data_IF_459927528729
#
_entry.id   IF_459927528729
#
_cell.length_a   1.000
_cell.length_b   1.000
_cell.length_c   1.000
_cell.angle_alpha   90.00
_cell.angle_beta   90.00
_cell.angle_gamma   90.00
#
_symmetry.space_group_name_H-M   'P 1'
#
loop_
_entity.id
_entity.type
_entity.pdbx_description
1 polymer ?
#
# COMPACT_ATOMS: atom_id res chain seq x y z
N UNK A 1 -37.59 -3.11 7.77
CA UNK A 1 -36.89 -2.42 7.32
C UNK A 1 -34.84 -2.00 7.95
N UNK A 2 -34.18 -2.43 7.48
CA UNK A 2 -32.68 -2.30 7.81
C UNK A 2 -32.85 -0.47 7.69
N UNK A 3 -32.66 -0.49 9.22
CA UNK A 3 -31.98 1.58 9.22
C UNK A 3 -30.38 1.76 8.61
N UNK A 4 -30.25 2.95 7.85
CA UNK A 4 -28.65 3.01 7.61
C UNK A 4 -27.98 3.32 9.02
N UNK A 5 -26.81 2.71 9.06
CA UNK A 5 -25.96 2.99 9.63
C UNK A 5 -24.97 4.02 9.54
N UNK A 6 -24.54 4.89 10.86
CA UNK A 6 -23.43 5.90 10.11
C UNK A 6 -22.13 4.95 9.35
N UNK A 7 -21.74 3.94 9.40
CA UNK A 7 -21.27 3.02 8.49
C UNK A 7 -21.71 3.01 7.15
N UNK A 8 -22.83 3.06 6.38
CA UNK A 8 -23.21 2.98 5.65
C UNK A 8 -23.09 4.50 4.78
N UNK A 9 -23.02 5.27 5.31
CA UNK A 9 -22.65 6.78 4.49
C UNK A 9 -21.70 7.87 5.24
N UNK A 10 -21.48 8.79 4.47
CA UNK A 10 -20.28 9.97 4.74
C UNK A 10 -20.95 10.98 4.64
N UNK A 11 -20.98 11.91 5.52
CA UNK A 11 -21.43 13.69 5.29
C UNK A 11 -19.81 13.84 4.69
N UNK A 12 -20.29 15.04 3.91
CA UNK A 12 -19.20 15.36 3.06
C UNK A 12 -19.53 16.83 2.93
N UNK A 13 -19.15 18.14 3.23
CA UNK A 13 -19.23 19.70 2.83
C UNK A 13 -18.33 20.33 2.19
N UNK A 14 -18.15 20.78 0.84
CA UNK A 14 -17.51 21.66 -0.10
C UNK A 14 -17.93 22.74 -0.43
N UNK A 15 -17.05 23.79 0.26
CA UNK A 15 -18.04 25.46 0.08
C UNK A 15 -19.64 25.33 0.76
N UNK A 16 -20.13 25.89 -0.13
CA UNK A 16 -22.05 25.81 0.13
C UNK A 16 -22.37 24.94 0.15
N UNK A 17 -21.93 23.43 -0.20
CA UNK A 17 -22.92 22.81 -0.84
C UNK A 17 -22.34 21.26 -0.23
N UNK A 18 -23.27 20.60 -0.20
CA UNK A 18 -23.25 19.43 1.35
C UNK A 18 -23.82 18.31 0.00
N UNK A 19 -22.49 16.71 0.64
CA UNK A 19 -22.87 15.89 -0.57
C UNK A 19 -23.16 14.78 0.32
N UNK A 20 -23.33 13.38 0.13
CA UNK A 20 -23.44 12.20 0.89
C UNK A 20 -23.02 11.19 0.58
N UNK A 21 -21.77 10.74 0.85
CA UNK A 21 -21.14 9.56 0.16
C UNK A 21 -21.55 8.42 0.27
N UNK A 22 -22.03 7.51 0.18
CA UNK A 22 -22.59 5.85 0.13
C UNK A 22 -21.61 5.28 0.42
N UNK A 23 -21.53 4.40 1.04
CA UNK A 23 -19.75 3.38 1.05
C UNK A 23 -20.55 2.35 0.27
N UNK A 24 -21.27 1.56 0.79
CA UNK A 24 -21.89 0.73 -0.34
C UNK A 24 -21.90 0.61 -1.47
N UNK A 25 -22.41 1.84 -2.79
CA UNK A 25 -22.67 2.15 -3.91
C UNK A 25 -21.45 3.26 -4.30
N UNK A 26 -20.16 3.50 -3.50
CA UNK A 26 -19.40 4.71 -3.48
C UNK A 26 -20.15 5.39 -4.41
N UNK A 27 -21.27 6.11 -4.20
CA UNK A 27 -22.01 7.29 -4.96
C UNK A 27 -21.53 8.19 -4.18
N UNK A 28 -21.48 9.93 -5.17
CA UNK A 28 -21.38 10.65 -4.04
C UNK A 28 -23.10 11.62 -4.69
N UNK A 29 -23.61 11.54 -3.93
CA UNK A 29 -24.85 12.57 -3.88
C UNK A 29 -25.02 14.03 -3.44
N UNK A 30 -25.25 14.72 -4.47
CA UNK A 30 -25.06 15.98 -3.74
C UNK A 30 -26.36 16.11 -3.04
N UNK A 31 -26.59 16.92 -1.56
CA UNK A 31 -27.68 17.22 -1.08
C UNK A 31 -28.37 18.49 -1.80
N UNK A 32 -29.54 18.58 -2.01
CA UNK A 32 -30.11 19.48 -2.94
C UNK A 32 -31.68 19.83 -2.13
N UNK A 33 -31.88 18.88 -1.15
CA UNK A 33 -33.12 18.73 -0.58
C UNK A 33 -32.97 19.22 0.67
N UNK A 34 -33.45 20.45 1.21
CA UNK A 34 -33.68 20.50 2.89
C UNK A 34 -34.02 19.92 3.98
N UNK A 35 -34.61 18.50 3.20
CA UNK A 35 -35.42 18.00 4.14
C UNK A 35 -34.29 16.50 3.99
N UNK A 36 -33.20 16.34 3.49
CA UNK A 36 -31.97 15.62 3.36
C UNK A 36 -30.65 16.47 4.41
N UNK A 37 -30.54 17.11 3.75
CA UNK A 37 -29.89 18.50 4.66
C UNK A 37 -30.02 18.25 6.50
N UNK A 38 -31.43 18.22 6.62
CA UNK A 38 -31.97 18.23 8.08
C UNK A 38 -31.95 16.58 8.44
N UNK A 39 -32.32 15.48 7.80
CA UNK A 39 -31.41 14.22 8.03
C UNK A 39 -30.41 14.07 8.37
N UNK A 40 -29.60 14.32 7.55
CA UNK A 40 -28.53 14.56 7.74
C UNK A 40 -27.32 14.86 8.84
N UNK A 41 -28.01 16.15 8.59
CA UNK A 41 -27.77 17.20 10.35
C UNK A 41 -28.11 16.63 11.41
N UNK A 42 -29.30 16.15 11.77
CA UNK A 42 -29.73 15.45 12.66
C UNK A 42 -29.43 14.59 13.21
N UNK A 43 -28.68 13.32 12.67
CA UNK A 43 -28.18 12.34 13.17
C UNK A 43 -26.79 12.64 13.61
N UNK A 44 -26.30 14.11 13.66
CA UNK A 44 -25.07 14.47 15.03
C UNK A 44 -26.34 14.63 16.28
N UNK A 45 -27.53 14.77 16.35
CA UNK A 45 -28.71 14.84 17.74
C UNK A 45 -29.98 14.47 17.21
N UNK A 46 -30.30 13.40 17.88
CA UNK A 46 -31.67 12.64 17.58
C UNK A 46 -32.50 13.56 18.57
N UNK A 47 -33.38 14.15 18.21
CA UNK A 47 -34.61 14.71 18.85
C UNK A 47 -36.04 14.20 18.33
N UNK A 48 -36.75 13.29 19.53
CA UNK A 48 -37.70 12.54 19.48
C UNK A 48 -39.18 13.15 18.79
N UNK A 49 -39.43 13.67 17.80
CA UNK A 49 -40.38 14.16 17.13
C UNK A 49 -41.27 13.15 15.90
N UNK A 50 -42.37 12.45 16.35
CA UNK A 50 -43.17 11.16 15.63
C UNK A 50 -43.59 11.93 13.96
N UNK A 51 -43.51 13.38 13.94
CA UNK A 51 -43.70 13.65 12.67
C UNK A 51 -42.99 13.58 11.50
N UNK A 52 -41.75 13.33 11.55
CA UNK A 52 -41.01 13.04 10.54
C UNK A 52 -40.87 11.74 10.05
N UNK A 53 -40.92 10.60 10.79
CA UNK A 53 -40.88 9.45 10.57
C UNK A 53 -41.47 9.22 8.97
N UNK A 54 -42.89 9.24 8.68
CA UNK A 54 -42.94 8.68 7.39
C UNK A 54 -42.08 9.30 6.25
N UNK A 55 -41.66 10.52 6.51
CA UNK A 55 -40.47 10.97 5.33
C UNK A 55 -39.49 10.83 5.03
N UNK A 56 -39.01 10.47 6.73
CA UNK A 56 -37.51 9.30 6.82
C UNK A 56 -38.02 7.86 6.27
N UNK A 57 -38.89 7.33 6.66
CA UNK A 57 -39.38 6.21 5.84
C UNK A 57 -39.07 6.18 4.27
N UNK A 58 -39.52 7.43 3.78
CA UNK A 58 -39.76 6.94 2.13
C UNK A 58 -38.26 8.08 1.67
N UNK A 59 -37.10 8.60 2.56
CA UNK A 59 -36.13 8.60 2.42
C UNK A 59 -35.04 7.95 2.32
N UNK A 60 -35.32 7.09 3.59
CA UNK A 60 -34.06 5.68 3.45
C UNK A 60 -34.67 4.66 2.52
N UNK A 61 -35.98 4.23 2.61
CA UNK A 61 -36.16 3.48 1.42
C UNK A 61 -35.75 3.69 0.02
N UNK A 62 -35.35 4.95 -0.28
CA UNK A 62 -35.12 5.54 -1.66
C UNK A 62 -33.26 5.12 -1.71
N UNK A 63 -32.84 5.94 -0.12
CA UNK A 63 -31.64 5.42 -0.02
C UNK A 63 -31.14 4.30 -0.58
N UNK A 64 -31.83 3.06 0.40
CA UNK A 64 -31.84 1.83 0.49
C UNK A 64 -31.91 0.71 -1.17
N UNK A 65 -33.23 1.67 -1.73
CA UNK A 65 -32.96 1.05 -3.03
C UNK A 65 -32.12 1.79 -4.23
N UNK A 66 -31.08 2.92 -3.77
CA UNK A 66 -30.10 3.47 -4.80
C UNK A 66 -29.00 2.03 -4.42
N UNK A 67 -28.94 1.97 -2.90
CA UNK A 67 -27.83 0.69 -2.37
C UNK A 67 -28.09 0.14 -3.37
N UNK A 68 -28.85 -0.80 -3.31
CA UNK A 68 -29.38 -2.09 -3.75
C UNK A 68 -29.35 -2.43 -5.16
N UNK A 69 -29.64 -1.18 -5.85
CA UNK A 69 -29.37 -0.98 -7.35
C UNK A 69 -28.30 -0.86 -7.62
N UNK A 70 -26.69 -1.13 -6.79
CA UNK A 70 -25.60 -1.00 -7.21
C UNK A 70 -25.16 -2.53 -7.97
N UNK A 71 -25.25 -2.60 -9.53
CA UNK A 71 -24.27 -3.54 -9.97
C UNK A 71 -23.31 -4.24 -9.04
N UNK A 72 -22.93 -4.43 -7.87
CA UNK A 72 -21.53 -5.16 -7.11
C UNK A 72 -21.56 -6.24 -8.55
N UNK A 73 -20.69 -5.93 -8.88
CA UNK A 73 -19.63 -7.17 -9.69
C UNK A 73 -19.21 -7.56 -8.13
N UNK A 74 -19.76 -8.75 -8.39
CA UNK A 74 -19.19 -10.19 -7.78
C UNK A 74 -18.20 -10.49 -8.79
N UNK A 75 -17.52 -10.08 -8.08
CA UNK A 75 -15.67 -11.08 -8.18
C UNK A 75 -16.25 -12.36 -8.19
N UNK A 76 -17.04 -13.51 -9.20
CA UNK A 76 -16.68 -14.75 -9.12
C UNK A 76 -15.47 -14.83 -9.04
N UNK A 77 -14.98 -15.92 -8.76
CA UNK A 77 -13.80 -16.70 -8.09
C UNK A 77 -13.14 -16.76 -9.33
N UNK A 78 -12.64 -15.36 -9.90
CA UNK A 78 -12.14 -15.49 -10.90
C UNK A 78 -10.44 -15.67 -10.76
N UNK A 79 -9.99 -16.96 -11.37
CA UNK A 79 -8.79 -16.74 -11.61
C UNK A 79 -7.30 -15.73 -11.89
N UNK A 80 -7.00 -15.23 -10.66
CA UNK A 80 -6.00 -13.89 -10.50
C UNK A 80 -5.43 -13.33 -11.44
N UNK A 81 -5.55 -12.80 -12.47
CA UNK A 81 -5.12 -12.04 -13.49
C UNK A 81 -3.51 -11.82 -13.41
N UNK A 82 -3.42 -11.75 -12.61
CA UNK A 82 -1.54 -11.35 -11.89
C UNK A 82 -1.66 -12.59 -10.31
N UNK A 83 -0.19 -12.77 -10.14
CA UNK A 83 -0.30 -13.43 -8.44
C UNK A 83 1.35 -12.22 -8.93
N UNK A 84 1.49 -12.23 -7.37
CA UNK A 84 2.88 -11.90 -6.69
C UNK A 84 3.15 -12.82 -5.53
N UNK A 85 4.73 -13.35 -5.65
CA UNK A 85 5.67 -13.91 -4.88
C UNK A 85 6.14 -12.63 -4.55
N UNK A 86 6.21 -12.85 -3.11
CA UNK A 86 7.79 -11.67 -2.40
C UNK A 86 8.47 -12.60 -1.68
N UNK A 87 9.75 -12.62 -2.29
CA UNK A 87 10.90 -13.14 -1.41
C UNK A 87 11.42 -12.27 -0.28
N UNK A 88 11.01 -12.90 0.78
CA UNK A 88 11.85 -11.86 2.02
C UNK A 88 13.35 -12.53 2.17
N UNK A 89 14.41 -11.94 1.18
CA UNK A 89 15.37 -11.94 1.22
C UNK A 89 16.38 -12.44 1.81
N UNK A 90 16.40 -11.43 3.25
CA UNK A 90 17.07 -11.33 4.45
C UNK A 90 16.68 -10.85 5.45
N UNK A 91 16.40 -10.79 6.96
CA UNK A 91 16.25 -9.74 7.88
C UNK A 91 17.24 -8.92 8.30
N UNK A 92 18.77 -9.16 7.64
CA UNK A 92 19.64 -8.02 7.71
C UNK A 92 19.42 -6.81 7.11
N UNK A 93 19.77 -5.75 7.80
CA UNK A 93 19.65 -4.31 7.46
C UNK A 93 20.47 -3.47 7.51
N UNK A 94 21.19 -2.82 6.42
CA UNK A 94 22.52 -1.98 6.94
C UNK A 94 21.78 -0.10 7.55
N UNK A 95 20.56 0.01 8.11
CA UNK A 95 19.86 0.67 8.78
C UNK A 95 19.09 0.45 9.59
N UNK A 96 18.83 1.46 10.93
CA UNK A 96 18.15 1.04 11.72
C UNK A 96 17.08 2.33 12.05
N UNK A 97 16.28 1.95 11.14
CA UNK A 97 14.48 2.75 10.99
C UNK A 97 13.74 2.35 12.32
N UNK A 98 13.59 3.48 12.80
CA UNK A 98 12.80 3.58 14.54
C UNK A 98 11.29 2.87 14.89
N UNK A 99 10.82 2.72 13.41
CA UNK A 99 9.87 1.98 13.23
C UNK A 99 9.44 0.65 12.84
N UNK A 100 10.77 0.19 11.85
CA UNK A 100 10.97 -1.19 11.51
C UNK A 100 10.63 -2.40 12.39
N UNK A 101 9.37 -2.89 11.58
CA UNK A 101 8.60 -4.29 11.90
C UNK A 101 9.74 -5.23 11.97
N UNK A 102 10.22 -5.19 10.86
CA UNK A 102 11.43 -6.47 9.93
C UNK A 102 12.60 -6.83 11.27
N UNK A 103 12.92 -5.16 12.11
CA UNK A 103 14.37 -5.29 12.93
C UNK A 103 14.39 -5.98 13.95
N UNK A 104 14.14 -7.11 14.40
CA UNK A 104 14.34 -7.89 15.52
C UNK A 104 15.52 -8.74 15.84
N UNK A 105 15.72 -8.03 17.03
CA UNK A 105 17.14 -8.38 17.70
C UNK A 105 17.87 -9.78 17.32
N UNK A 106 16.54 -11.22 17.67
CA UNK A 106 16.82 -12.45 17.74
C UNK A 106 16.85 -13.17 16.15
N UNK A 107 16.45 -12.66 15.43
CA UNK A 107 16.21 -13.02 13.80
C UNK A 107 16.93 -13.30 13.28
N UNK A 108 17.35 -14.49 12.73
CA UNK A 108 18.13 -15.63 11.83
C UNK A 108 18.28 -14.48 10.79
N UNK A 109 19.78 -14.07 10.61
CA UNK A 109 20.16 -13.01 9.27
C UNK A 109 20.65 -13.50 8.32
N UNK A 110 20.57 -15.06 7.90
CA UNK A 110 21.30 -15.83 6.77
C UNK A 110 19.90 -15.41 5.84
N UNK A 111 20.52 -14.99 4.75
CA UNK A 111 20.49 -15.06 3.33
C UNK A 111 19.29 -16.44 2.84
N UNK A 112 18.16 -16.07 2.04
CA UNK A 112 17.36 -16.90 1.33
C UNK A 112 18.22 -18.08 0.43
N UNK A 113 18.26 -18.97 0.60
CA UNK A 113 18.85 -19.76 -0.12
C UNK A 113 17.95 -20.41 -1.97
N UNK A 114 18.73 -20.03 -2.53
CA UNK A 114 18.67 -20.30 -3.99
C UNK A 114 17.29 -21.15 -4.43
N UNK A 115 17.73 -22.39 -3.50
CA UNK A 115 17.12 -23.48 -3.09
C UNK A 115 15.81 -23.80 -2.75
N UNK A 116 15.20 -22.71 -2.01
CA UNK A 116 13.97 -22.50 -0.89
C UNK A 116 13.36 -21.18 -2.61
N UNK A 117 14.17 -20.37 -2.95
CA UNK A 117 13.55 -19.64 -4.11
C UNK A 117 12.44 -20.35 -5.14
N UNK A 118 13.73 -21.30 -5.64
CA UNK A 118 13.15 -22.55 -6.90
C UNK A 118 11.97 -22.93 -5.78
N UNK A 119 12.11 -23.57 -5.15
CA UNK A 119 10.84 -24.33 -4.94
C UNK A 119 9.89 -23.51 -4.76
N UNK A 120 9.44 -22.32 -4.07
CA UNK A 120 8.59 -21.34 -3.98
C UNK A 120 8.20 -21.22 -5.55
N UNK A 121 8.92 -20.27 -6.50
CA UNK A 121 8.42 -20.48 -7.59
C UNK A 121 7.62 -21.70 -8.10
N UNK A 122 8.05 -22.46 -8.44
CA UNK A 122 7.75 -23.67 -8.28
C UNK A 122 5.78 -24.19 -8.25
N UNK A 123 6.46 -23.94 -6.76
CA UNK A 123 4.71 -23.90 -6.33
C UNK A 123 3.57 -23.02 -6.50
N UNK A 124 4.36 -21.56 -6.84
CA UNK A 124 3.37 -20.66 -7.28
C UNK A 124 2.87 -21.71 -8.53
N UNK A 125 3.67 -21.83 -9.49
CA UNK A 125 3.18 -21.92 -10.70
C UNK A 125 2.29 -23.11 -10.93
N UNK A 126 2.26 -24.05 -9.83
CA UNK A 126 1.85 -25.28 -9.90
C UNK A 126 0.41 -24.42 -9.30
N UNK A 127 0.29 -24.18 -8.00
CA UNK A 127 -0.73 -23.52 -7.44
C UNK A 127 -1.49 -22.47 -8.38
N UNK A 128 -0.90 -21.79 -9.10
CA UNK A 128 -1.87 -20.71 -10.20
C UNK A 128 -1.48 -21.15 -11.93
N UNK A 129 -1.59 -22.34 -12.18
CA UNK A 129 -1.46 -22.76 -13.29
C UNK A 129 -2.51 -21.59 -14.62
N UNK A 130 -3.43 -20.84 -14.29
CA UNK A 130 -4.17 -20.13 -15.18
C UNK A 130 -3.97 -19.10 -15.13
N UNK A 131 -3.26 -18.38 -14.01
CA UNK A 131 -2.48 -17.18 -13.99
C UNK A 131 -1.79 -16.74 -15.39
N UNK A 132 -1.79 -15.31 -16.08
CA UNK A 132 -1.06 -15.02 -17.07
C UNK A 132 0.09 -14.28 -16.60
N UNK A 133 0.32 -13.51 -15.82
CA UNK A 133 1.26 -12.40 -15.24
C UNK A 133 1.55 -12.97 -13.65
N UNK A 134 2.77 -12.93 -13.56
CA UNK A 134 3.76 -13.45 -12.29
C UNK A 134 4.47 -12.42 -11.92
N UNK A 135 4.34 -11.78 -10.88
CA UNK A 135 5.20 -10.79 -10.11
C UNK A 135 6.24 -11.62 -8.89
N UNK A 136 7.45 -11.00 -9.29
CA UNK A 136 8.23 -11.59 -8.15
C UNK A 136 9.01 -10.53 -7.53
N UNK A 137 9.15 -10.15 -6.73
CA UNK A 137 9.32 -9.22 -5.62
C UNK A 137 10.28 -9.26 -4.75
N UNK A 138 10.88 -8.51 -4.49
CA UNK A 138 12.59 -8.85 -3.53
C UNK A 138 12.50 -7.88 -2.46
N UNK A 139 12.58 -7.81 -1.20
CA UNK A 139 11.93 -7.79 -0.35
C UNK A 139 12.57 -8.16 0.83
N UNK A 140 12.77 -7.15 2.37
CA UNK A 140 13.15 -8.42 3.58
C UNK A 140 13.51 -6.75 4.56
N UNK A 141 14.73 -7.06 5.18
CA UNK A 141 15.34 -5.98 5.82
C UNK A 141 15.81 -4.95 4.76
N UNK A 142 17.10 -5.44 4.02
CA UNK A 142 18.12 -4.69 3.20
C UNK A 142 18.27 -5.58 1.73
N UNK A 143 16.78 -6.18 0.53
CA UNK A 143 17.75 -7.42 -0.08
C UNK A 143 18.49 -6.89 -1.10
N UNK A 144 19.07 -5.71 -1.41
CA UNK A 144 20.34 -5.36 -2.07
C UNK A 144 21.60 -6.05 -0.91
N UNK A 145 21.61 -6.21 -0.08
CA UNK A 145 22.68 -7.08 0.60
C UNK A 145 22.83 -8.36 -0.09
N UNK A 146 21.82 -9.17 -0.68
CA UNK A 146 21.66 -10.41 -1.27
C UNK A 146 22.02 -10.13 -2.54
N UNK A 147 22.56 -9.41 -3.26
CA UNK A 147 22.89 -9.15 -5.02
C UNK A 147 22.43 -10.20 -5.76
N UNK A 148 23.69 -11.40 -5.12
CA UNK A 148 23.91 -12.57 -6.06
C UNK A 148 22.58 -13.48 -5.74
N UNK A 149 22.21 -13.35 -4.63
CA UNK A 149 20.56 -14.04 -4.90
C UNK A 149 19.48 -13.53 -5.66
N UNK A 150 19.79 -12.18 -5.61
CA UNK A 150 18.75 -11.19 -6.62
C UNK A 150 18.88 -12.03 -7.90
N UNK A 151 20.26 -11.72 -8.66
CA UNK A 151 21.12 -12.09 -9.66
C UNK A 151 20.42 -13.74 -10.43
N UNK A 152 20.99 -14.35 -9.23
CA UNK A 152 20.72 -15.92 -9.53
C UNK A 152 18.90 -16.53 -9.51
N UNK A 153 18.70 -16.08 -8.57
CA UNK A 153 16.87 -15.95 -9.01
C UNK A 153 16.16 -15.35 -10.14
N UNK A 154 17.05 -14.38 -10.14
CA UNK A 154 16.59 -13.41 -12.09
C UNK A 154 16.74 -14.40 -13.20
N UNK A 155 17.82 -14.95 -13.03
CA UNK A 155 18.44 -15.98 -14.20
C UNK A 155 17.75 -17.59 -14.12
N UNK A 156 16.96 -18.11 -12.95
CA UNK A 156 16.59 -19.20 -12.58
C UNK A 156 15.14 -18.85 -13.38
N UNK A 157 14.23 -17.38 -12.50
CA UNK A 157 13.09 -17.67 -12.96
C UNK A 157 13.12 -16.80 -14.69
N UNK A 158 13.76 -16.38 -15.65
CA UNK A 158 14.12 -16.59 -16.95
C UNK A 158 14.41 -18.01 -17.31
N UNK A 159 15.02 -18.63 -17.13
CA UNK A 159 14.78 -20.41 -17.50
C UNK A 159 13.50 -21.05 -17.14
N UNK A 160 13.06 -20.85 -15.82
CA UNK A 160 11.75 -21.41 -15.78
C UNK A 160 10.87 -21.26 -16.73
N UNK A 161 10.65 -19.86 -17.44
CA UNK A 161 9.40 -19.17 -18.13
C UNK A 161 9.72 -19.77 -19.51
N UNK A 162 10.91 -20.15 -19.85
CA UNK A 162 10.99 -20.54 -21.08
C UNK A 162 10.13 -21.92 -21.44
N UNK A 163 9.60 -22.43 -20.05
CA UNK A 163 8.82 -23.65 -20.74
C UNK A 163 7.36 -23.26 -20.21
N UNK A 164 7.37 -22.62 -19.97
CA UNK A 164 5.55 -21.57 -20.11
C UNK A 164 5.32 -20.74 -20.85
N UNK A 165 5.45 -20.85 -22.19
CA UNK A 165 4.93 -19.86 -23.32
C UNK A 165 3.65 -19.07 -23.04
N UNK A 166 3.64 -17.90 -22.91
CA UNK A 166 2.26 -16.87 -22.87
C UNK A 166 1.99 -16.65 -22.12
N UNK A 167 3.02 -16.64 -20.26
CA UNK A 167 2.99 -16.34 -19.79
C UNK A 167 4.46 -15.56 -19.20
N UNK A 168 3.64 -14.66 -18.49
CA UNK A 168 4.79 -12.86 -18.47
C UNK A 168 4.80 -12.82 -17.20
N UNK A 169 6.02 -12.61 -16.80
CA UNK A 169 6.94 -11.88 -15.44
C UNK A 169 7.59 -10.72 -15.52
N UNK A 170 7.32 -10.37 -14.31
CA UNK A 170 8.06 -8.93 -13.78
C UNK A 170 9.11 -9.12 -12.55
N UNK A 171 9.67 -8.10 -12.44
CA UNK A 171 10.46 -7.90 -11.37
C UNK A 171 10.42 -6.51 -10.52
N UNK A 172 10.08 -6.79 -9.19
CA UNK A 172 10.29 -5.57 -8.53
C UNK A 172 11.13 -5.86 -7.21
N UNK A 173 11.71 -4.73 -6.89
CA UNK A 173 12.40 -4.59 -5.75
C UNK A 173 11.87 -3.15 -4.94
N UNK A 174 11.76 -3.67 -3.51
CA UNK A 174 11.73 -2.56 -2.35
C UNK A 174 13.26 -2.52 -1.38
N UNK A 175 13.66 -1.15 -1.67
CA UNK A 175 14.82 -0.90 -1.19
C UNK A 175 15.17 0.73 -0.03
N UNK A 176 15.81 0.37 0.83
CA UNK A 176 16.00 1.67 1.28
C UNK A 176 17.50 2.66 0.50
N UNK A 177 17.21 2.71 -0.67
CA UNK A 177 18.24 2.78 -1.24
C UNK A 177 19.30 3.38 -1.44
N UNK A 178 19.83 2.48 -0.24
CA UNK A 178 21.64 3.07 -0.34
C UNK A 178 22.68 2.27 -0.70
N UNK A 179 22.49 1.22 -1.47
CA UNK A 179 23.07 0.37 -2.70
C UNK A 179 22.91 0.49 -3.69
N UNK A 180 22.15 1.12 -4.38
CA UNK A 180 21.86 2.15 -5.19
C UNK A 180 23.11 2.42 -6.21
N UNK A 181 23.92 3.09 -5.90
CA UNK A 181 25.49 3.60 -6.67
C UNK A 181 26.05 2.06 -7.20
N UNK A 182 25.74 0.61 -6.97
CA UNK A 182 26.27 -0.36 -7.51
C UNK A 182 26.31 -0.39 -8.62
N UNK A 183 26.87 -0.02 -9.77
CA UNK A 183 27.42 -0.02 -11.27
C UNK A 183 26.21 -0.92 -12.02
N UNK A 184 26.75 -2.47 -11.19
CA UNK A 184 26.31 -3.86 -11.98
C UNK A 184 25.05 -4.21 -11.42
N UNK A 185 24.31 -3.89 -10.27
CA UNK A 185 22.97 -3.69 -10.18
C UNK A 185 22.19 -2.84 -10.75
N UNK A 186 22.70 -1.77 -11.34
CA UNK A 186 21.70 -0.64 -12.38
C UNK A 186 21.89 -1.09 -13.63
N UNK A 187 22.95 -1.60 -14.18
CA UNK A 187 22.61 -2.41 -14.87
C UNK A 187 21.79 -3.70 -15.39
N UNK A 188 21.53 -4.89 -14.08
CA UNK A 188 20.84 -5.76 -13.72
C UNK A 188 19.40 -4.88 -14.25
N UNK A 189 19.24 -3.77 -13.31
CA UNK A 189 17.81 -3.62 -12.99
C UNK A 189 17.07 -2.73 -14.80
N UNK A 190 17.94 -1.62 -15.58
CA UNK A 190 17.78 -1.58 -16.45
C UNK A 190 17.80 -2.47 -17.54
N UNK A 191 18.96 -3.56 -17.56
CA UNK A 191 18.44 -4.56 -18.07
C UNK A 191 16.85 -5.41 -18.25
N UNK A 192 16.81 -5.84 -16.94
CA UNK A 192 15.94 -6.97 -16.67
C UNK A 192 14.41 -6.03 -16.44
N UNK A 193 14.17 -4.89 -16.79
CA UNK A 193 12.94 -3.76 -16.31
C UNK A 193 12.35 -4.15 -15.17
N UNK A 194 13.16 -4.00 -14.19
CA UNK A 194 13.07 -3.83 -12.98
C UNK A 194 12.20 -2.40 -12.38
N UNK A 195 11.31 -2.91 -11.71
CA UNK A 195 10.39 -1.59 -10.98
C UNK A 195 10.80 -1.68 -9.14
N UNK A 196 11.47 -0.55 -8.91
CA UNK A 196 12.26 -0.02 -8.27
C UNK A 196 11.10 0.57 -7.08
N UNK A 197 11.43 0.28 -6.12
CA UNK A 197 10.25 1.69 -4.93
C UNK A 197 11.31 1.41 -3.62
N UNK A 198 11.85 3.02 -3.44
CA UNK A 198 12.59 3.43 -2.65
C UNK A 198 12.12 4.07 -1.52
N UNK A 199 12.24 3.04 -0.42
CA UNK A 199 11.87 4.32 0.90
C UNK A 199 12.36 5.52 1.02
N UNK A 200 11.53 6.79 1.20
CA UNK A 200 11.85 7.67 1.62
C UNK A 200 10.69 8.48 2.34
N UNK A 201 11.13 9.00 3.49
CA UNK A 201 9.38 9.05 4.48
C UNK A 201 8.97 10.74 4.03
N UNK A 202 10.42 11.59 3.51
CA UNK A 202 9.84 12.95 3.30
C UNK A 202 10.80 14.05 3.13
N UNK A 203 11.03 15.23 3.52
CA UNK A 203 11.63 16.19 3.08
C UNK A 203 13.12 15.48 4.57
N UNK A 204 14.13 16.10 4.24
CA UNK A 204 15.18 15.70 4.92
C UNK A 204 14.92 15.41 6.84
N UNK A 205 14.45 16.65 7.15
CA UNK A 205 14.04 16.55 8.75
C UNK A 205 12.90 15.06 8.96
N UNK A 206 11.85 15.14 8.06
CA UNK A 206 11.02 14.15 8.34
C UNK A 206 11.65 12.88 8.33
N UNK A 207 12.78 12.51 7.01
CA UNK A 207 13.39 11.33 6.80
C UNK A 207 14.52 10.58 7.75
N UNK A 208 15.09 11.58 8.13
CA UNK A 208 16.03 11.41 9.21
C UNK A 208 15.54 10.76 10.54
N UNK A 209 15.01 11.42 11.17
CA UNK A 209 13.97 10.86 12.07
C UNK A 209 13.36 9.78 12.49
N UNK A 210 12.84 9.32 11.14
CA UNK A 210 12.57 7.99 11.06
C UNK A 210 13.58 7.06 10.54
N UNK A 211 14.12 7.30 9.77
CA UNK A 211 14.92 6.32 9.01
C UNK A 211 16.41 6.78 9.11
N UNK A 212 17.35 5.89 10.16
CA UNK A 212 18.45 6.25 10.33
C UNK A 212 19.44 4.99 9.90
N UNK A 213 20.54 5.54 9.48
CA UNK A 213 22.16 4.40 9.75
C UNK A 213 22.58 3.74 11.01
N UNK A 214 23.03 2.44 10.85
CA UNK A 214 23.38 2.09 11.52
C UNK A 214 24.31 2.64 12.73
N UNK A 215 24.89 3.90 12.21
CA UNK A 215 25.63 4.74 13.58
C UNK A 215 24.57 5.74 13.79
N UNK A 216 23.41 5.86 13.63
CA UNK A 216 22.71 7.06 14.03
C UNK A 216 22.65 8.00 13.22
N UNK A 217 23.03 8.38 12.20
CA UNK A 217 22.93 9.34 11.38
C UNK A 217 22.01 9.42 10.24
N UNK A 218 21.51 10.38 9.54
CA UNK A 218 20.53 10.24 8.62
C UNK A 218 20.82 9.87 7.76
N UNK A 219 19.88 9.55 6.66
CA UNK A 219 19.61 8.39 5.18
C UNK A 219 19.45 9.69 4.54
N UNK A 220 19.28 10.09 4.55
CA UNK A 220 18.50 11.17 3.12
C UNK A 220 19.19 11.26 2.45
N UNK A 221 20.60 12.38 2.26
CA UNK A 221 21.69 12.62 1.54
C UNK A 221 21.98 11.72 0.92
N UNK A 222 22.47 10.39 1.28
CA UNK A 222 22.36 9.55 0.33
C UNK A 222 21.49 8.78 -0.63
N UNK A 223 20.00 8.75 0.32
CA UNK A 223 19.06 8.30 -0.42
C UNK A 223 18.73 9.25 -1.80
N UNK A 224 19.12 10.50 -1.83
CA UNK A 224 18.74 11.32 -2.53
C UNK A 224 19.32 11.62 -4.04
N UNK A 225 20.91 11.41 -3.29
CA UNK A 225 22.26 11.06 -4.75
C UNK A 225 21.99 9.89 -5.51
N UNK A 226 21.47 8.97 -4.46
CA UNK A 226 21.18 7.71 -5.49
C UNK A 226 19.73 7.45 -6.09
N UNK A 227 19.01 8.30 -5.82
CA UNK A 227 18.01 8.66 -6.71
C UNK A 227 18.24 9.38 -7.88
N UNK A 228 19.11 10.29 -8.09
CA UNK A 228 19.79 10.86 -8.74
C UNK A 228 20.02 10.17 -9.89
N UNK A 229 21.08 9.30 -9.66
CA UNK A 229 21.70 7.58 -10.55
C UNK A 229 20.64 7.02 -10.91
N UNK A 230 19.30 6.77 -10.32
CA UNK A 230 17.94 6.04 -11.36
C UNK A 230 17.69 6.70 -12.38
N UNK A 231 17.54 7.98 -12.02
CA UNK A 231 17.22 9.09 -12.98
C UNK A 231 18.21 8.91 -14.36
N UNK A 232 19.54 9.25 -13.90
CA UNK A 232 20.45 9.48 -15.37
C UNK A 232 20.61 8.17 -16.02
N UNK A 233 20.08 6.98 -15.05
CA UNK A 233 20.47 5.47 -15.86
C UNK A 233 19.30 5.71 -16.47
N UNK A 234 17.80 6.42 -16.60
CA UNK A 234 16.47 5.82 -17.18
C UNK A 234 15.92 4.72 -16.32
N UNK A 235 15.97 4.38 -15.44
CA UNK A 235 15.56 3.06 -14.55
C UNK A 235 14.30 3.46 -14.00
N UNK A 236 13.20 2.77 -14.24
CA UNK A 236 11.67 3.30 -13.68
C UNK A 236 12.15 2.92 -12.06
N UNK A 237 11.73 3.67 -11.38
CA UNK A 237 11.26 3.83 -9.94
C UNK A 237 10.38 4.52 -9.70
N UNK A 238 9.33 4.37 -7.97
CA UNK A 238 8.58 5.04 -7.25
C UNK A 238 9.12 5.24 -6.04
N UNK A 239 8.42 6.08 -5.19
CA UNK A 239 8.88 6.03 -3.66
C UNK A 239 7.84 5.91 -2.88
N UNK A 240 8.17 5.15 -1.57
CA UNK A 240 7.07 4.89 -0.64
C UNK A 240 7.52 5.17 0.52
N UNK A 241 6.40 6.03 1.45
CA UNK A 241 6.85 7.02 2.16
C UNK A 241 5.59 5.95 3.37
N UNK A 242 6.83 6.01 4.91
CA UNK A 242 5.80 5.36 6.10
C UNK A 242 5.60 6.84 6.82
N UNK A 243 4.28 6.88 7.06
CA UNK A 243 3.71 7.63 8.03
C UNK A 243 3.63 7.67 9.37
N UNK A 244 4.49 8.08 10.30
CA UNK A 244 4.71 7.31 11.15
C UNK A 244 3.99 8.81 12.25
N UNK A 245 3.85 8.38 13.58
CA UNK A 245 3.33 9.36 14.64
C UNK A 245 3.71 10.35 14.73
N UNK A 246 5.57 10.76 14.91
CA UNK A 246 6.08 11.92 14.09
C UNK A 246 6.17 12.39 13.15
N UNK A 247 5.32 12.37 12.13
CA UNK A 247 5.25 13.48 11.30
C UNK A 247 4.39 14.47 11.56
N UNK A 248 5.19 15.36 12.08
CA UNK A 248 4.41 16.77 12.19
C UNK A 248 3.12 17.56 11.35
N UNK A 249 3.73 17.56 10.31
CA UNK A 249 3.19 18.35 8.90
C UNK A 249 2.97 17.49 7.67
N UNK A 250 1.74 16.61 7.18
CA UNK A 250 1.69 16.02 6.46
C UNK A 250 1.84 16.76 4.93
N UNK A 251 1.19 18.01 4.89
CA UNK A 251 1.00 18.88 3.90
C UNK A 251 2.54 19.23 3.31
N UNK A 252 3.50 19.44 4.43
CA UNK A 252 4.96 19.54 3.99
C UNK A 252 5.52 18.41 3.19
N UNK A 253 5.19 17.38 3.68
CA UNK A 253 5.66 15.77 3.49
C UNK A 253 5.05 15.86 2.25
N UNK A 254 3.61 15.95 1.57
CA UNK A 254 3.62 15.69 0.37
C UNK A 254 3.63 16.90 -0.46
N UNK A 255 3.83 18.02 -0.22
CA UNK A 255 4.06 18.88 -1.32
C UNK A 255 5.86 18.43 -1.35
N UNK A 256 6.51 17.94 -0.28
CA UNK A 256 7.76 17.45 -0.96
C UNK A 256 8.29 16.29 -2.35
N UNK A 257 6.61 15.52 -1.62
CA UNK A 257 6.73 14.61 -2.50
C UNK A 257 6.16 14.68 -4.10
N UNK A 258 5.24 15.71 -4.42
CA UNK A 258 4.53 16.39 -5.50
C UNK A 258 6.07 17.28 -6.28
N UNK A 259 6.75 17.75 -5.67
CA UNK A 259 7.73 18.79 -6.21
C UNK A 259 8.71 17.83 -6.88
N UNK A 260 9.02 16.76 -6.20
CA UNK A 260 10.29 16.10 -6.90
C UNK A 260 9.57 15.68 -7.99
N UNK A 261 8.27 15.33 -8.28
CA UNK A 261 8.00 15.00 -9.84
C UNK A 261 8.35 13.33 -9.67
N UNK A 262 8.51 12.65 -8.78
CA UNK A 262 8.45 11.13 -8.95
C UNK A 262 7.04 10.65 -8.14
N UNK A 263 6.68 9.28 -8.87
CA UNK A 263 5.11 8.73 -8.67
C UNK A 263 5.78 7.96 -7.03
N UNK A 264 4.51 8.19 -6.08
CA UNK A 264 4.86 7.73 -4.76
C UNK A 264 3.32 7.21 -4.05
N UNK A 265 3.58 6.11 -3.61
CA UNK A 265 3.01 5.29 -2.06
C UNK A 265 3.27 5.86 -1.12
N UNK A 266 2.15 5.86 0.39
CA UNK A 266 2.30 6.01 1.80
C UNK A 266 1.66 4.98 2.43
N UNK A 267 2.36 4.60 3.31
CA UNK A 267 1.52 3.80 4.17
C UNK A 267 1.58 4.30 5.92
N UNK A 268 0.39 3.89 6.86
CA UNK A 268 0.83 4.48 7.95
C UNK A 268 1.80 3.19 8.58
N UNK A 269 2.87 4.00 10.18
CA UNK A 269 2.99 2.75 10.83
C UNK A 269 1.87 2.24 11.38
N UNK A 270 2.21 0.37 11.41
CA UNK A 270 1.69 -0.70 12.36
C UNK A 270 2.33 -1.03 13.36
N UNK A 271 1.96 -0.95 14.26
CA UNK A 271 2.39 -1.60 15.69
C UNK A 271 2.43 -3.11 15.67
N UNK A 272 3.60 -3.18 15.44
CA UNK A 272 3.81 -5.23 15.53
C UNK A 272 4.15 -5.76 16.56
N UNK A 273 4.51 -4.86 17.97
CA UNK A 273 4.92 -5.31 18.91
C UNK A 273 4.63 -4.05 20.39
N UNK A 274 4.15 -4.73 21.30
CA UNK A 274 3.65 -3.72 22.61
C UNK A 274 5.15 -2.83 22.71
N UNK A 275 6.21 -3.01 22.48
CA UNK A 275 7.86 -2.24 23.02
C UNK A 275 7.75 -1.66 21.57
N UNK A 276 7.34 -1.75 20.95
CA UNK A 276 7.07 -0.55 19.90
C UNK A 276 6.53 0.60 19.65
N UNK A 277 5.38 0.87 20.91
CA UNK A 277 4.38 1.74 20.43
C UNK A 277 4.73 2.66 20.45
N UNK A 278 5.33 3.22 21.27
CA UNK A 278 6.28 4.76 21.19
C UNK A 278 6.56 5.76 19.90
N UNK A 279 6.74 4.45 18.89
CA UNK A 279 7.27 5.03 17.45
C UNK A 279 6.49 4.90 16.79
N UNK A 280 5.48 3.44 16.56
CA UNK A 280 4.52 3.10 15.90
C UNK A 280 3.24 3.16 16.09
N UNK A 281 2.76 3.46 17.40
CA UNK A 281 0.99 3.83 17.54
C UNK A 281 0.85 5.29 17.50
N UNK A 282 -0.44 5.46 16.71
CA UNK A 282 -0.87 6.42 16.41
C UNK A 282 -1.99 6.15 17.34
N UNK A 283 -2.03 7.11 18.38
CA UNK A 283 -2.91 7.04 19.36
C UNK A 283 -4.36 8.16 18.99
N UNK A 284 -5.13 8.01 19.69
CA UNK A 284 -6.70 8.82 19.42
C UNK A 284 -6.06 10.38 19.21
N UNK A 285 -5.33 10.83 20.15
CA UNK A 285 -4.84 12.20 19.43
C UNK A 285 -4.05 13.11 18.11
N UNK A 286 -3.14 12.07 18.45
CA UNK A 286 -2.26 11.80 17.13
C UNK A 286 -3.30 11.72 15.99
N UNK A 287 -4.42 10.65 15.78
CA UNK A 287 -4.99 10.09 14.82
C UNK A 287 -5.71 11.84 14.06
N UNK A 288 -6.53 12.28 15.64
CA UNK A 288 -7.10 13.30 15.13
C UNK A 288 -6.47 14.37 14.69
N UNK A 289 -5.17 14.85 15.06
CA UNK A 289 -4.03 15.75 14.46
C UNK A 289 -4.26 15.23 12.84
N UNK A 290 -3.94 13.84 12.85
CA UNK A 290 -3.58 13.68 11.39
C UNK A 290 -4.93 13.93 10.47
N UNK A 291 -5.55 13.39 10.77
CA UNK A 291 -6.86 13.91 9.77
C UNK A 291 -6.92 15.07 9.55
N UNK A 292 -6.86 16.14 10.69
CA UNK A 292 -6.76 17.78 10.09
C UNK A 292 -5.83 17.62 9.06
N UNK A 293 -4.54 17.47 9.09
CA UNK A 293 -4.08 17.74 8.26
C UNK A 293 -4.18 16.95 6.85
N UNK A 294 -4.50 15.91 7.00
CA UNK A 294 -4.90 15.16 5.79
C UNK A 294 -5.96 15.32 4.50
N UNK A 295 -6.87 16.18 5.60
CA UNK A 295 -7.74 16.92 4.71
C UNK A 295 -6.79 18.18 4.22
N UNK A 296 -6.24 18.73 4.53
CA UNK A 296 -5.59 19.83 4.13
C UNK A 296 -4.82 19.29 2.72
N UNK A 297 -4.29 17.63 3.14
CA UNK A 297 -3.54 17.26 1.77
C UNK A 297 -4.22 17.11 0.56
N UNK A 298 -5.59 16.57 0.97
CA UNK A 298 -6.62 16.21 0.01
C UNK A 298 -7.09 17.21 -0.60
N UNK A 299 -6.95 18.40 -0.04
CA UNK A 299 -7.53 19.28 -0.32
C UNK A 299 -6.41 19.45 -1.64
N UNK A 300 -5.12 20.16 -1.18
CA UNK A 300 -3.47 20.55 -2.01
C UNK A 300 -3.82 19.40 -3.56
N UNK A 301 -4.12 18.05 -3.19
CA UNK A 301 -4.23 17.43 -4.43
C UNK A 301 -5.16 17.25 -5.74
N UNK A 302 -6.46 17.90 -4.74
CA UNK A 302 -7.68 18.30 -5.55
C UNK A 302 -7.90 19.80 -6.38
N UNK A 303 -7.09 20.64 -5.68
CA UNK A 303 -6.40 21.82 -6.33
C UNK A 303 -5.63 21.35 -7.41
N UNK A 304 -4.55 20.92 -7.44
CA UNK A 304 -3.83 20.45 -8.27
C UNK A 304 -4.65 19.80 -9.54
N UNK A 305 -5.65 18.86 -9.21
CA UNK A 305 -6.64 18.46 -10.45
C UNK A 305 -7.08 19.22 -10.95
N UNK A 306 -7.90 20.14 -10.18
CA UNK A 306 -8.47 21.15 -11.00
C UNK A 306 -7.93 22.38 -11.57
N UNK A 307 -6.72 22.79 -11.25
CA UNK A 307 -6.02 23.18 -12.60
C UNK A 307 -4.95 22.33 -13.59
N UNK A 308 -5.57 21.11 -13.80
CA UNK A 308 -4.84 20.23 -14.44
C UNK A 308 -3.20 20.04 -14.31
N UNK A 309 -3.14 20.25 -13.25
CA UNK A 309 -1.76 19.71 -12.89
C UNK A 309 -1.17 18.63 -13.01
N UNK A 310 -0.08 17.93 -13.38
CA UNK A 310 -0.09 16.37 -12.41
C UNK A 310 0.05 16.27 -11.11
N UNK A 311 -0.84 15.27 -10.29
CA UNK A 311 -0.54 14.47 -8.72
C UNK A 311 0.40 13.50 -9.37
N UNK A 312 0.90 13.13 -8.25
CA UNK A 312 2.11 11.84 -8.40
C UNK A 312 1.68 11.16 -7.14
N UNK A 313 1.06 11.43 -6.57
CA UNK A 313 0.66 10.15 -5.34
C UNK A 313 -0.49 9.28 -5.93
N UNK A 314 0.25 8.30 -6.11
CA UNK A 314 -0.53 6.83 -6.31
C UNK A 314 -1.35 6.73 -5.77
N UNK A 315 -1.61 6.52 -4.17
CA UNK A 315 -2.97 6.42 -3.08
C UNK A 315 -4.20 6.92 -3.82
N UNK A 316 -3.89 8.65 -3.98
CA UNK A 316 -4.87 9.17 -4.49
C UNK A 316 -5.28 9.31 -5.55
N UNK A 317 -4.81 8.52 -6.65
CA UNK A 317 -4.99 8.44 -7.81
C UNK A 317 -5.83 7.14 -8.15
N UNK A 318 -5.25 6.64 -7.33
CA UNK A 318 -6.33 5.00 -6.93
C UNK A 318 -7.64 5.01 -6.49
N UNK A 319 -7.98 5.69 -5.33
CA UNK A 319 -8.95 6.42 -4.52
C UNK A 319 -9.78 6.45 -5.74
N UNK A 320 -9.61 7.87 -6.74
CA UNK A 320 -10.10 8.62 -7.25
C UNK A 320 -10.68 7.59 -8.82
N UNK A 321 -9.65 6.67 -9.06
CA UNK A 321 -9.87 5.59 -10.44
C UNK A 321 -11.70 4.73 -9.66
N UNK A 322 -11.28 4.31 -8.52
CA UNK A 322 -11.96 3.32 -7.88
C UNK A 322 -13.36 4.04 -7.23
N UNK A 323 -13.55 5.31 -7.46
CA UNK A 323 -14.83 6.15 -7.18
C UNK A 323 -15.05 6.22 -8.55
N UNK A 324 -14.78 7.08 -9.35
CA UNK A 324 -15.06 7.09 -10.66
C UNK A 324 -15.63 5.82 -11.50
N UNK A 325 -14.90 4.96 -11.20
CA UNK A 325 -15.69 3.23 -11.95
C UNK A 325 -16.59 2.89 -11.09
N UNK A 326 -16.89 3.47 -9.91
CA UNK A 326 -18.16 2.72 -9.27
C UNK A 326 -17.58 1.31 -9.15
N UNK A 327 -16.38 0.99 -8.65
CA UNK A 327 -15.86 -0.38 -8.47
C UNK A 327 -16.26 -0.69 -6.51
N UNK A 328 -16.94 -1.87 -6.85
CA UNK A 328 -16.79 -2.00 -5.08
C UNK A 328 -15.98 -3.29 -4.92
N UNK A 329 -14.61 -3.21 -4.38
CA UNK A 329 -14.01 -3.82 -3.74
C UNK A 329 -14.83 -4.64 -2.92
N UNK A 330 -14.67 -6.42 -3.14
CA UNK A 330 -15.42 -7.34 -2.25
C UNK A 330 -14.04 -7.44 -1.16
N UNK A 331 -12.54 -7.50 -1.26
CA UNK A 331 -11.46 -7.78 -0.77
C UNK A 331 -10.54 -6.07 -0.50
N UNK A 332 -10.27 -5.79 0.69
CA UNK A 332 -9.26 -4.50 0.97
C UNK A 332 -8.10 -4.87 0.22
N UNK A 333 -7.12 -5.95 0.14
CA UNK A 333 -6.07 -6.45 -0.78
C UNK A 333 -6.44 -7.76 -0.73
N UNK A 334 -4.87 -8.37 -1.67
CA UNK A 334 -4.70 -9.63 -2.31
C UNK A 334 -3.95 -10.45 -1.72
N UNK A 335 -4.17 -9.66 0.05
CA UNK A 335 -2.98 -11.01 1.00
C UNK A 335 -3.81 -12.40 0.89
N UNK A 336 -2.93 -13.63 0.50
CA UNK A 336 -3.17 -14.26 0.97
C UNK A 336 -4.13 -14.50 -0.47
N UNK A 337 -4.44 -14.45 -1.29
CA UNK A 337 -4.86 -14.74 -2.69
C UNK A 337 -4.14 -14.63 -3.81
N UNK A 338 -3.81 -13.69 -4.26
CA UNK A 338 -3.11 -13.34 -4.91
C UNK A 338 -1.46 -12.55 -4.91
N UNK A 339 -1.50 -12.42 -3.41
CA UNK A 339 -0.39 -12.07 -3.24
C UNK A 339 0.43 -13.02 -1.88
N UNK A 340 1.28 -13.30 -2.09
CA UNK A 340 2.71 -14.38 -0.75
C UNK A 340 3.63 -13.85 -0.88
N UNK A 341 4.26 -13.97 0.43
CA UNK A 341 5.22 -13.62 0.83
C UNK A 341 6.76 -15.37 1.05
N UNK A 342 7.27 -15.83 0.60
CA UNK A 342 7.89 -16.88 1.28
C UNK A 342 9.37 -15.78 2.34
N UNK A 343 9.61 -16.93 3.47
CA UNK A 343 11.07 -16.41 4.27
C UNK A 343 12.06 -17.33 3.52
N UNK A 344 13.16 -17.21 4.03
CA UNK A 344 14.45 -17.72 4.02
C UNK A 344 14.13 -19.37 4.72
N UNK A 345 13.01 -19.75 5.54
CA UNK A 345 13.02 -21.01 5.88
C UNK A 345 11.83 -21.69 5.22
N UNK A 346 11.66 -20.87 3.84
CA UNK A 346 10.33 -21.60 3.14
C UNK A 346 8.96 -21.60 3.98
N UNK A 347 8.85 -21.05 4.78
CA UNK A 347 7.49 -20.69 5.36
C UNK A 347 6.35 -19.52 4.52
N UNK A 348 5.43 -19.79 3.87
CA UNK A 348 4.44 -18.53 3.36
C UNK A 348 3.01 -18.03 3.93
N UNK A 349 3.57 -16.78 3.82
CA UNK A 349 2.90 -15.71 5.11
C UNK A 349 1.69 -14.74 3.56
N UNK A 350 0.71 -14.47 4.27
CA UNK A 350 -0.40 -13.54 3.07
C UNK A 350 0.58 -12.27 3.26
N UNK A 351 0.69 -11.47 4.11
CA UNK A 351 1.22 -10.26 3.78
C UNK A 351 2.94 -10.23 4.71
N UNK A 352 3.28 -9.08 4.46
CA UNK A 352 5.00 -8.58 5.31
C UNK A 352 4.71 -8.64 6.67
N UNK A 353 3.34 -8.20 6.79
CA UNK A 353 2.98 -7.95 8.17
C UNK A 353 2.66 -9.01 9.23
N UNK A 354 2.42 -10.39 8.81
CA UNK A 354 2.31 -11.25 9.43
C UNK A 354 3.70 -12.21 9.70
N UNK A 355 4.50 -11.57 9.24
CA UNK A 355 6.10 -12.01 9.65
C UNK A 355 6.41 -11.72 11.11
N UNK A 356 6.30 -10.61 11.51
CA UNK A 356 6.22 -10.63 12.79
C UNK A 356 5.69 -11.24 13.83
N UNK A 357 4.37 -11.55 13.74
CA UNK A 357 3.46 -12.75 14.48
C UNK A 357 3.99 -13.93 14.10
N UNK A 358 4.72 -14.25 13.22
CA UNK A 358 5.01 -15.98 12.70
C UNK A 358 4.11 -16.22 12.17
N UNK A 359 3.04 -15.86 11.92
CA UNK A 359 1.55 -16.77 11.34
C UNK A 359 1.36 -16.87 9.71
N UNK A 360 2.15 -17.83 9.50
CA UNK A 360 2.54 -18.38 8.45
C UNK A 360 0.76 -19.31 8.20
N UNK A 361 0.75 -19.12 6.80
CA UNK A 361 -0.08 -19.73 5.92
C UNK A 361 0.30 -21.17 4.48
N UNK A 362 1.60 -21.48 5.34
CA UNK A 362 2.10 -22.88 4.41
C UNK A 362 3.33 -22.57 4.59
N UNK A 363 3.87 -24.15 3.53
CA UNK A 363 5.53 -23.94 3.64
C UNK A 363 5.82 -24.74 2.51
N UNK A 364 7.07 -24.53 1.29
CA UNK A 364 7.08 -25.18 0.73
C UNK A 364 7.19 -26.74 0.33
N UNK A 365 6.24 -27.76 1.70
CA UNK A 365 6.63 -28.89 1.51
C UNK A 365 5.21 -29.20 0.67
N UNK A 366 4.40 -28.65 1.75
CA UNK A 366 2.59 -28.77 1.94
C UNK A 366 2.38 -27.40 0.89
N UNK A 367 2.65 -26.76 0.72
CA UNK A 367 2.20 -25.36 -0.81
C UNK A 367 1.61 -24.42 0.45
N UNK A 368 0.14 -23.75 -0.05
CA UNK A 368 -0.47 -22.54 0.51
C UNK A 368 -1.37 -23.35 1.20
N UNK A 369 -1.63 -23.34 2.34
CA UNK A 369 -2.96 -23.87 2.77
C UNK A 369 -4.80 -23.04 2.87
#
# INVERSE_FOLDING_TARGET
MKKLETKDYKLVKVKDKQYVFLTGSQEVLEIQNPLLEEYFDSTCSWNENATHEEKFDKLTSALIAMRDNVHIREETETVPQQVMLTFNTTHACNMACRYCFAFTKEKHIEPMSIHVAEKAIKNLLKDFPNTKRYLFYFFGGEPLLCKDFIRETVRRIEERFKEYPGKDFAFLLNTNGLLLNDKDLLALFKEKDFTITISLDGPQEVNDQNRLLVSGQGSFKRIMANIELLRQANIKFNLRATISPRNQNLLDTFQFFENLAIPYAYAFTISANEKDEAETKIDKRTWERMQVDYLQVFKFLTDKLLRKEKVFCMDFKQKLSILSQKTIRTHGCEAGRANFIVDEQGRYFACQNMLPYEASIGNLDNGID
#
